data_IF_609231050113
#
_entry.id   IF_609231050113
#
_cell.length_a   1.000
_cell.length_b   1.000
_cell.length_c   1.000
_cell.angle_alpha   90.00
_cell.angle_beta   90.00
_cell.angle_gamma   90.00
#
_symmetry.space_group_name_H-M   'P 1'
#
loop_
_entity.id
_entity.type
_entity.pdbx_description
1 polymer ?
#
# COMPACT_ATOMS: atom_id res chain seq x y z
N UNK A 1 28.40 60.45 -2.23
CA UNK A 1 28.63 61.03 -0.86
C UNK A 1 29.19 59.38 0.02
N UNK A 2 30.49 59.50 0.93
CA UNK A 2 31.11 58.81 1.10
C UNK A 2 30.59 58.06 2.86
N UNK A 3 31.30 56.93 3.15
CA UNK A 3 30.50 56.04 3.87
C UNK A 3 30.34 55.95 5.32
N UNK A 4 28.96 55.40 5.96
CA UNK A 4 29.54 55.18 7.76
C UNK A 4 29.89 54.05 7.57
N UNK A 5 30.85 54.00 8.37
CA UNK A 5 31.46 52.52 9.01
C UNK A 5 30.67 51.57 9.72
N UNK A 6 30.76 50.13 9.95
CA UNK A 6 31.45 49.27 10.53
C UNK A 6 30.39 49.31 12.25
N UNK A 7 29.99 48.03 12.37
CA UNK A 7 30.31 46.99 13.51
C UNK A 7 29.87 46.02 13.03
N UNK A 8 31.18 44.99 13.01
CA UNK A 8 31.38 43.44 13.22
C UNK A 8 31.29 43.61 14.98
N UNK A 9 30.35 43.12 15.43
CA UNK A 9 30.85 42.20 16.91
C UNK A 9 30.48 40.70 16.54
N UNK A 10 31.58 39.91 16.52
CA UNK A 10 31.71 38.44 16.34
C UNK A 10 31.27 38.04 18.37
N UNK A 11 30.56 37.65 18.70
CA UNK A 11 30.60 36.19 19.35
C UNK A 11 29.74 35.33 19.35
N UNK A 12 29.62 34.13 19.53
CA UNK A 12 29.16 33.04 20.09
C UNK A 12 28.37 31.86 19.69
N UNK A 13 29.38 31.09 19.38
CA UNK A 13 28.57 29.84 19.01
C UNK A 13 27.08 29.10 20.09
N UNK A 14 26.13 28.05 19.10
CA UNK A 14 25.65 27.28 19.91
C UNK A 14 24.48 27.03 19.86
N UNK A 15 24.12 26.05 18.81
CA UNK A 15 22.73 25.25 18.75
C UNK A 15 21.85 26.06 17.32
N UNK A 16 21.26 25.58 16.23
CA UNK A 16 20.79 24.27 16.39
C UNK A 16 19.06 24.28 16.36
N UNK A 17 18.27 25.01 15.53
CA UNK A 17 17.10 25.52 15.89
C UNK A 17 16.33 25.43 14.35
N UNK A 18 16.39 24.33 13.65
CA UNK A 18 15.72 23.40 12.29
C UNK A 18 14.35 24.16 12.81
N UNK A 19 13.68 25.24 11.86
CA UNK A 19 12.49 24.97 12.18
C UNK A 19 11.23 23.79 11.73
N UNK A 20 11.60 23.26 12.12
CA UNK A 20 10.53 21.52 12.09
C UNK A 20 9.45 22.12 11.61
N UNK A 21 8.68 23.24 10.68
CA UNK A 21 7.37 23.23 10.56
C UNK A 21 6.63 21.85 10.83
N UNK A 22 6.07 21.93 11.43
CA UNK A 22 5.66 20.22 11.21
C UNK A 22 4.54 20.37 10.79
N UNK A 23 5.24 19.89 9.18
CA UNK A 23 3.90 18.76 8.61
C UNK A 23 3.75 18.01 9.38
N UNK A 24 2.23 18.09 10.24
CA UNK A 24 1.79 16.73 10.50
C UNK A 24 0.83 16.43 9.20
N UNK A 25 1.84 15.62 8.43
CA UNK A 25 2.02 14.79 7.35
C UNK A 25 0.66 14.04 8.03
N UNK A 26 -0.86 14.80 7.62
CA UNK A 26 -2.05 13.23 7.59
C UNK A 26 -1.37 12.69 6.54
N UNK A 27 -0.23 11.32 6.36
CA UNK A 27 0.31 11.13 5.48
C UNK A 27 -1.17 10.19 4.72
N UNK A 28 -1.68 10.79 3.73
CA UNK A 28 -2.29 10.02 3.45
C UNK A 28 -1.67 8.74 3.44
N UNK A 29 -1.86 7.47 3.52
CA UNK A 29 -1.30 6.31 3.10
C UNK A 29 -1.91 6.13 1.88
N UNK A 30 -1.09 6.43 0.59
CA UNK A 30 -0.98 6.01 -0.33
C UNK A 30 -1.50 4.59 -0.89
N UNK A 31 -2.25 4.15 -1.41
CA UNK A 31 -1.93 3.25 -1.67
C UNK A 31 -1.04 2.82 -2.43
N UNK A 32 0.12 2.12 -2.03
CA UNK A 32 1.43 1.53 -2.44
C UNK A 32 1.32 0.42 -3.72
N UNK A 33 1.02 1.10 -4.69
CA UNK A 33 0.55 -0.04 -6.44
C UNK A 33 1.51 -0.24 -6.25
N UNK A 34 2.89 0.16 -6.19
CA UNK A 34 4.03 -0.17 -6.73
C UNK A 34 4.63 -1.90 -6.10
N UNK A 35 4.80 -1.06 -4.12
CA UNK A 35 5.08 -2.44 -3.52
C UNK A 35 3.64 -3.46 -3.66
N UNK A 36 3.02 -3.13 -3.98
CA UNK A 36 1.94 -4.34 -4.16
C UNK A 36 2.17 -5.47 -5.20
N UNK A 37 2.58 -4.86 -6.93
CA UNK A 37 3.49 -5.66 -7.93
C UNK A 37 4.54 -6.16 -7.22
N UNK A 38 5.48 -5.45 -6.66
CA UNK A 38 6.60 -6.07 -6.47
C UNK A 38 6.82 -7.29 -5.69
N UNK A 39 5.93 -7.45 -4.57
CA UNK A 39 5.62 -8.45 -3.72
C UNK A 39 4.92 -9.71 -4.63
N UNK A 40 3.81 -9.15 -5.31
CA UNK A 40 3.70 -10.14 -6.08
C UNK A 40 4.80 -10.73 -7.02
N UNK A 41 5.17 -10.06 -7.78
CA UNK A 41 6.28 -10.22 -8.33
C UNK A 41 7.61 -11.60 -7.93
N UNK A 42 7.76 -11.03 -6.85
CA UNK A 42 8.82 -11.42 -5.49
C UNK A 42 8.14 -12.84 -5.25
N UNK A 43 7.03 -13.08 -5.68
CA UNK A 43 5.90 -14.60 -5.06
C UNK A 43 5.81 -15.35 -6.12
N UNK A 44 6.93 -15.16 -7.65
CA UNK A 44 6.21 -15.39 -8.47
C UNK A 44 4.75 -15.86 -8.99
N UNK A 45 4.22 -14.33 -8.90
CA UNK A 45 2.73 -14.86 -9.16
C UNK A 45 2.29 -13.82 -10.52
N UNK A 46 2.01 -13.83 -11.63
CA UNK A 46 2.08 -13.02 -12.49
C UNK A 46 0.63 -13.86 -13.82
N UNK A 47 0.00 -12.78 -14.55
CA UNK A 47 -0.79 -13.46 -15.09
C UNK A 47 -0.43 -12.95 -16.90
N UNK A 48 -1.40 -13.30 -17.32
CA UNK A 48 -1.34 -12.98 -19.14
C UNK A 48 -1.41 -11.74 -19.31
N UNK A 49 -2.01 -10.58 -18.46
CA UNK A 49 -2.17 -9.21 -18.96
C UNK A 49 -1.40 -8.07 -17.86
N UNK A 50 -0.72 -9.09 -17.27
CA UNK A 50 0.43 -8.90 -16.01
C UNK A 50 0.48 -7.72 -15.36
N UNK A 51 0.96 -6.61 -14.83
CA UNK A 51 0.82 -5.82 -13.69
C UNK A 51 -0.67 -4.81 -13.74
N UNK A 52 -1.46 -5.00 -15.23
CA UNK A 52 -2.25 -4.09 -15.00
C UNK A 52 -3.49 -4.91 -14.37
N UNK A 53 -3.98 -5.95 -14.95
CA UNK A 53 -4.87 -7.36 -14.02
C UNK A 53 -4.40 -7.70 -12.99
N UNK A 54 -3.32 -7.80 -12.06
CA UNK A 54 -2.97 -7.54 -10.68
C UNK A 54 -3.24 -6.66 -10.14
N UNK A 55 -3.49 -5.65 -10.62
CA UNK A 55 -3.67 -4.43 -9.79
C UNK A 55 -4.87 -4.03 -10.06
N UNK A 56 -5.71 -4.99 -11.16
CA UNK A 56 -7.66 -4.46 -11.04
C UNK A 56 -7.96 -5.56 -10.27
N UNK A 57 -7.65 -6.49 -9.86
CA UNK A 57 -7.72 -7.57 -9.11
C UNK A 57 -7.69 -7.42 -7.39
N UNK A 58 -6.43 -6.69 -6.93
CA UNK A 58 -6.27 -5.62 -5.62
C UNK A 58 -6.90 -4.97 -5.74
N UNK A 59 -7.52 -3.90 -6.58
CA UNK A 59 -8.63 -3.01 -6.25
C UNK A 59 -9.73 -3.75 -5.77
N UNK A 60 -10.60 -4.61 -7.11
CA UNK A 60 -11.43 -5.47 -6.52
C UNK A 60 -11.69 -5.92 -5.13
N UNK A 61 -10.77 -6.43 -4.73
CA UNK A 61 -10.57 -6.84 -3.08
C UNK A 61 -11.37 -5.93 -2.05
N UNK A 62 -10.46 -4.46 -2.35
CA UNK A 62 -10.43 -3.29 -1.58
C UNK A 62 -12.05 -2.69 -1.82
N UNK A 63 -12.41 -2.82 -2.79
CA UNK A 63 -13.74 -2.64 -3.15
C UNK A 63 -14.72 -3.60 -2.86
N UNK A 64 -14.55 -4.55 -2.61
CA UNK A 64 -15.45 -6.12 -1.87
C UNK A 64 -15.25 -5.52 -0.39
N UNK A 65 -13.91 -5.58 0.50
CA UNK A 65 -13.99 -4.73 1.75
C UNK A 65 -14.49 -3.84 1.82
N UNK A 66 -14.58 -2.77 1.13
CA UNK A 66 -15.15 -1.20 1.53
C UNK A 66 -16.87 -1.28 1.49
N UNK A 67 -17.62 -2.51 1.05
CA UNK A 67 -19.00 -2.87 0.79
C UNK A 67 -19.03 -3.75 1.79
N UNK A 68 -18.14 -4.28 2.72
CA UNK A 68 -18.35 -5.09 3.95
C UNK A 68 -18.49 -6.59 3.49
N UNK A 69 -18.47 -7.10 2.49
CA UNK A 69 -18.23 -8.55 1.93
C UNK A 69 -17.25 -9.38 3.22
N UNK A 70 -17.33 -10.36 3.23
CA UNK A 70 -16.36 -10.94 4.36
C UNK A 70 -15.43 -11.95 3.38
N UNK A 71 -14.39 -12.15 4.47
CA UNK A 71 -12.79 -12.31 3.21
C UNK A 71 -12.69 -12.92 2.79
N UNK A 72 -13.37 -14.38 2.61
CA UNK A 72 -13.54 -15.48 1.98
C UNK A 72 -14.14 -15.03 0.44
N UNK A 73 -15.25 -13.54 0.02
CA UNK A 73 -15.61 -13.62 -0.71
C UNK A 73 -14.43 -12.46 -1.66
N UNK A 74 -13.85 -12.59 -0.87
CA UNK A 74 -12.71 -11.39 -1.70
C UNK A 74 -11.68 -11.79 -2.64
N UNK A 75 -11.58 -13.43 -2.32
CA UNK A 75 -10.59 -14.34 -3.14
C UNK A 75 -11.69 -14.81 -4.04
N UNK A 76 -12.62 -15.42 -3.69
CA UNK A 76 -13.50 -15.96 -4.82
C UNK A 76 -14.00 -14.66 -5.79
N UNK A 77 -14.32 -13.62 -5.51
CA UNK A 77 -14.68 -13.03 -6.58
C UNK A 77 -13.85 -11.45 -6.80
N UNK A 78 -12.90 -11.05 -6.06
CA UNK A 78 -11.98 -10.37 -6.78
C UNK A 78 -10.69 -10.68 -7.52
N UNK A 79 -10.32 -11.84 -7.03
CA UNK A 79 -8.82 -13.06 -7.66
C UNK A 79 -9.58 -14.39 -8.38
N UNK A 80 -10.45 -15.27 -7.91
CA UNK A 80 -11.11 -16.00 -8.83
C UNK A 80 -12.33 -15.93 -9.99
N UNK A 81 -12.60 -14.37 -10.14
CA UNK A 81 -13.58 -14.22 -10.85
C UNK A 81 -15.04 -15.06 -10.61
N UNK A 82 -15.55 -15.53 -9.38
CA UNK A 82 -16.37 -16.36 -9.29
C UNK A 82 -16.40 -17.64 -9.67
N UNK A 83 -14.86 -18.02 -9.80
CA UNK A 83 -14.69 -19.57 -10.21
C UNK A 83 -14.11 -20.02 -9.07
N UNK A 84 -14.12 -21.79 -9.01
CA UNK A 84 -14.13 -22.42 -8.18
C UNK A 84 -12.67 -22.79 -7.75
N UNK A 85 -11.95 -22.29 -8.31
CA UNK A 85 -10.30 -22.31 -8.27
C UNK A 85 -10.10 -20.78 -8.69
N UNK A 86 -8.40 -20.50 -8.39
CA UNK A 86 -7.64 -19.51 -8.88
C UNK A 86 -7.79 -19.42 -10.32
N UNK A 87 -7.27 -18.81 -11.84
CA UNK A 87 -7.01 -18.34 -12.76
C UNK A 87 -5.42 -19.17 -12.59
N UNK A 88 -4.94 -18.83 -13.82
CA UNK A 88 -3.84 -19.52 -14.25
C UNK A 88 -3.05 -20.51 -13.37
N UNK A 89 -3.25 -21.38 -12.79
CA UNK A 89 -2.67 -22.52 -12.71
C UNK A 89 -1.86 -22.23 -10.62
N UNK A 90 -2.77 -21.26 -10.88
CA UNK A 90 -2.48 -20.55 -9.01
C UNK A 90 -2.88 -21.51 -8.07
N UNK A 91 -2.39 -21.65 -7.20
CA UNK A 91 -2.73 -22.44 -5.54
C UNK A 91 -3.51 -21.27 -4.91
N UNK A 92 -4.38 -22.00 -4.36
CA UNK A 92 -5.24 -21.10 -3.31
C UNK A 92 -4.31 -20.35 -2.55
N UNK A 93 -3.07 -20.96 -1.96
CA UNK A 93 -2.10 -19.74 -1.07
C UNK A 93 -1.61 -18.53 -2.03
N UNK A 94 -1.23 -18.61 -3.45
CA UNK A 94 -1.63 -17.93 -4.15
C UNK A 94 -2.38 -16.55 -4.19
N UNK A 95 -3.75 -17.35 -4.52
CA UNK A 95 -4.36 -15.77 -4.30
C UNK A 95 -5.00 -15.70 -3.07
N UNK A 96 -4.69 -16.41 -1.95
CA UNK A 96 -4.83 -15.67 -0.95
C UNK A 96 -3.62 -14.72 -0.38
N UNK A 97 -2.27 -14.92 -0.99
CA UNK A 97 -1.35 -13.51 -1.33
C UNK A 97 -1.47 -12.62 -1.77
N UNK A 98 -2.63 -12.98 -2.92
CA UNK A 98 -2.66 -11.34 -3.67
C UNK A 98 -3.56 -10.76 -2.75
N UNK A 99 -4.88 -11.16 -2.37
CA UNK A 99 -5.84 -10.63 -1.30
C UNK A 99 -4.93 -10.03 -0.15
N UNK A 100 -3.94 -10.80 0.95
CA UNK A 100 -3.40 -9.71 2.07
C UNK A 100 -2.54 -8.72 1.49
N UNK A 101 -2.02 -9.25 0.39
CA UNK A 101 -1.74 -7.85 -0.19
C UNK A 101 -1.82 -6.56 -0.34
N UNK A 102 -2.86 -7.21 -1.21
CA UNK A 102 -4.00 -5.99 -1.53
C UNK A 102 -4.53 -5.13 -0.38
N UNK A 103 -5.01 -6.09 0.44
CA UNK A 103 -5.38 -4.99 1.97
C UNK A 103 -4.08 -4.71 2.67
N UNK A 104 -2.80 -5.17 2.31
CA UNK A 104 -1.99 -4.89 3.03
C UNK A 104 -1.65 -3.14 2.28
N UNK A 105 -1.16 -3.23 0.87
CA UNK A 105 -0.52 -2.08 0.07
C UNK A 105 -2.09 -1.43 -0.40
N UNK A 106 -3.07 -1.78 -0.75
CA UNK A 106 -3.69 -1.23 -0.90
C UNK A 106 -4.95 -0.33 -0.70
N UNK A 107 -5.19 -0.66 0.45
CA UNK A 107 -7.21 -0.66 0.74
C UNK A 107 -6.28 0.57 1.86
N UNK A 108 -7.34 1.23 1.68
CA UNK A 108 -7.02 2.60 2.74
C UNK A 108 -7.78 2.78 4.33
N UNK A 109 -8.55 1.37 4.24
CA UNK A 109 -9.35 0.48 5.88
C UNK A 109 -8.19 -0.54 6.77
N UNK A 110 -7.23 -0.73 6.06
CA UNK A 110 -5.81 -1.82 6.43
C UNK A 110 -6.15 -2.44 7.89
N UNK A 111 -6.21 -1.63 8.68
CA UNK A 111 -6.68 -2.21 10.19
C UNK A 111 -7.83 -3.06 10.40
N UNK A 112 -8.53 -3.35 9.26
CA UNK A 112 -9.89 -3.82 9.06
C UNK A 112 -9.80 -5.15 9.67
N UNK A 113 -10.46 -6.63 9.57
CA UNK A 113 -10.30 -7.87 9.82
C UNK A 113 -9.54 -8.46 8.99
N UNK A 114 -8.55 -9.37 9.06
CA UNK A 114 -7.49 -9.94 8.31
C UNK A 114 -8.23 -10.47 7.30
N UNK A 115 -7.73 -10.93 6.08
CA UNK A 115 -8.32 -11.27 4.88
C UNK A 115 -8.24 -12.58 4.73
N UNK A 116 -7.65 -13.46 5.41
CA UNK A 116 -7.39 -14.91 5.73
C UNK A 116 -7.41 -15.30 6.84
N UNK A 117 -8.52 -15.94 7.41
CA UNK A 117 -8.06 -17.03 8.72
C UNK A 117 -8.45 -18.38 8.01
N UNK A 118 -7.24 -19.20 8.37
CA UNK A 118 -7.63 -20.90 8.58
C UNK A 118 -8.96 -21.09 8.61
N UNK A 119 -9.64 -22.28 8.45
CA UNK A 119 -10.55 -22.77 8.74
C UNK A 119 -9.93 -23.67 9.66
N UNK A 120 -10.48 -24.21 10.69
CA UNK A 120 -9.86 -25.64 12.27
C UNK A 120 -10.28 -26.69 11.35
#
# INVERSE_FOLDING_TARGET
>A
MRPARAAVLLTGAVLGAGLASGAVGIGVAHADGASYIRKLNEAGINTVRGEFELKEMGYAVCELRKRGFPPKQWATQGVWNSQLHPPYGWTEAQANFVVDTAVAELCDDRDGPPPYVPLP
#
